data_IF_809589712206
#
_entry.id   IF_809589712206
#
_cell.length_a   1.000
_cell.length_b   1.000
_cell.length_c   1.000
_cell.angle_alpha   90.00
_cell.angle_beta   90.00
_cell.angle_gamma   90.00
#
_symmetry.space_group_name_H-M   'P 1'
#
loop_
_entity.id
_entity.type
_entity.pdbx_description
1 polymer ?
#
# COMPACT_ATOMS: atom_id res chain seq x y z
N UNK A 1 27.31 12.10 8.52
CA UNK A 1 28.15 11.12 9.22
C UNK A 1 28.42 9.87 8.59
N UNK A 2 29.59 9.81 8.66
CA UNK A 2 30.54 9.14 7.57
C UNK A 2 30.37 7.16 7.45
N UNK A 3 29.72 7.09 6.14
CA UNK A 3 29.31 5.39 6.67
C UNK A 3 30.26 4.76 6.41
N UNK A 4 31.34 4.35 7.39
CA UNK A 4 32.64 3.15 6.58
C UNK A 4 31.63 1.94 6.34
N UNK A 5 32.31 1.98 4.60
CA UNK A 5 32.15 0.85 3.74
C UNK A 5 33.04 -0.57 5.03
N UNK A 6 32.19 -1.54 5.61
CA UNK A 6 32.81 -2.54 6.14
C UNK A 6 32.84 -3.83 5.23
N UNK A 7 33.32 -3.87 3.92
CA UNK A 7 33.85 -4.72 3.80
C UNK A 7 33.97 -6.28 4.59
N UNK A 8 33.15 -6.64 4.39
CA UNK A 8 33.18 -8.18 5.11
C UNK A 8 33.83 -9.38 4.31
N UNK A 9 35.04 -9.73 4.78
CA UNK A 9 35.95 -10.90 3.73
C UNK A 9 35.02 -12.17 4.09
N UNK A 10 34.88 -12.48 3.10
CA UNK A 10 34.40 -13.61 2.63
C UNK A 10 35.44 -14.67 3.54
N UNK A 11 34.58 -15.69 4.05
CA UNK A 11 35.38 -16.96 4.39
C UNK A 11 34.77 -17.96 4.12
N UNK A 12 36.16 -18.06 3.33
CA UNK A 12 36.91 -19.43 2.25
C UNK A 12 36.51 -20.89 3.32
N UNK A 13 35.18 -21.62 3.58
CA UNK A 13 35.00 -22.32 3.86
C UNK A 13 34.84 -23.63 3.24
N UNK A 14 35.69 -24.66 3.36
CA UNK A 14 35.64 -25.70 2.11
C UNK A 14 34.62 -25.92 2.52
N UNK A 15 34.01 -26.15 1.61
CA UNK A 15 32.37 -27.20 0.59
C UNK A 15 33.16 -28.41 0.63
N UNK A 16 33.41 -29.56 1.74
CA UNK A 16 33.34 -30.84 1.22
C UNK A 16 33.44 -31.68 2.20
N UNK A 17 32.00 -32.61 2.12
CA UNK A 17 31.91 -33.91 3.27
C UNK A 17 30.53 -33.26 4.32
N UNK A 18 29.31 -32.67 3.43
CA UNK A 18 27.59 -33.22 3.74
C UNK A 18 27.00 -33.55 2.78
N UNK A 19 27.34 -34.76 2.11
CA UNK A 19 26.26 -35.63 1.11
C UNK A 19 26.27 -36.90 1.89
N UNK A 20 25.39 -37.16 2.69
CA UNK A 20 25.25 -38.14 2.98
C UNK A 20 23.94 -38.52 3.95
N UNK A 21 22.73 -37.66 4.55
CA UNK A 21 21.46 -38.29 5.34
C UNK A 21 20.38 -36.82 4.29
N UNK A 22 20.09 -37.19 3.16
CA UNK A 22 18.78 -36.79 3.08
C UNK A 22 17.71 -37.14 4.26
N UNK A 23 17.63 -35.95 5.28
CA UNK A 23 16.92 -36.18 5.98
C UNK A 23 14.83 -36.58 5.48
N UNK A 24 14.64 -37.78 5.77
CA UNK A 24 13.73 -38.10 5.97
C UNK A 24 12.53 -37.09 6.09
N UNK A 25 11.75 -36.48 5.45
CA UNK A 25 10.48 -35.60 5.84
C UNK A 25 9.80 -36.19 6.42
N UNK A 26 9.75 -35.20 7.85
CA UNK A 26 9.26 -35.66 8.92
C UNK A 26 7.54 -34.88 8.77
N UNK A 27 6.92 -35.96 8.77
CA UNK A 27 5.15 -35.33 8.21
C UNK A 27 4.76 -34.72 9.75
N UNK A 28 5.52 -34.66 10.82
CA UNK A 28 5.25 -34.04 11.73
C UNK A 28 5.61 -32.83 11.99
N UNK A 29 6.58 -32.47 11.17
CA UNK A 29 7.22 -30.97 11.44
C UNK A 29 6.12 -29.56 10.79
N UNK A 30 5.05 -29.18 11.40
CA UNK A 30 4.12 -27.72 10.85
C UNK A 30 5.08 -26.45 10.46
N UNK A 31 6.39 -26.71 11.22
CA UNK A 31 7.33 -25.45 10.85
C UNK A 31 7.92 -25.68 9.65
N UNK A 32 8.29 -26.73 8.78
CA UNK A 32 9.04 -27.15 7.72
C UNK A 32 9.19 -26.35 6.51
N UNK A 33 8.02 -25.58 6.24
CA UNK A 33 8.17 -24.96 5.24
C UNK A 33 8.44 -23.16 5.19
N UNK A 34 8.39 -22.97 7.01
CA UNK A 34 8.78 -21.92 6.98
C UNK A 34 10.05 -21.79 7.42
N UNK A 35 10.65 -22.63 8.27
CA UNK A 35 12.32 -22.60 7.96
C UNK A 35 12.90 -22.39 6.69
N UNK A 36 12.41 -23.59 5.77
CA UNK A 36 12.58 -23.49 4.25
C UNK A 36 12.74 -22.06 3.75
N UNK A 37 11.85 -21.05 3.57
CA UNK A 37 11.56 -19.80 3.11
C UNK A 37 12.07 -18.90 4.00
N UNK A 38 12.15 -19.14 5.47
CA UNK A 38 12.99 -18.20 5.86
C UNK A 38 14.74 -18.62 6.21
N UNK A 39 14.91 -19.56 5.65
CA UNK A 39 16.39 -19.79 5.59
C UNK A 39 17.08 -19.69 4.38
N UNK A 40 16.32 -19.38 3.28
CA UNK A 40 17.02 -19.62 1.75
C UNK A 40 16.68 -20.43 1.03
N UNK A 41 16.45 -21.39 1.88
CA UNK A 41 15.87 -22.96 1.16
C UNK A 41 14.92 -23.24 0.00
N UNK A 42 15.19 -21.92 -0.89
CA UNK A 42 14.04 -21.59 -1.97
C UNK A 42 13.57 -22.99 -2.72
N UNK A 43 14.77 -23.45 -3.10
CA UNK A 43 14.58 -24.73 -4.20
C UNK A 43 13.93 -26.36 -3.54
N UNK A 44 14.26 -26.07 -2.10
CA UNK A 44 13.81 -27.25 -1.44
C UNK A 44 12.44 -27.02 -1.35
N UNK A 45 11.79 -25.72 -0.82
CA UNK A 45 10.56 -25.08 -0.94
C UNK A 45 9.58 -25.28 -2.11
N UNK A 46 10.44 -24.91 -3.02
CA UNK A 46 8.95 -25.05 -4.44
C UNK A 46 9.10 -26.55 -4.61
N UNK A 47 10.11 -27.34 -4.47
CA UNK A 47 9.96 -28.75 -4.41
C UNK A 47 8.81 -29.62 -3.28
N UNK A 48 9.07 -28.83 -2.35
CA UNK A 48 7.49 -29.23 -1.11
C UNK A 48 6.75 -29.04 -1.82
N UNK A 49 6.29 -27.67 -2.12
CA UNK A 49 5.32 -26.77 -2.51
C UNK A 49 4.71 -27.61 -3.65
N UNK A 50 5.21 -27.80 -4.31
CA UNK A 50 5.04 -28.95 -5.51
C UNK A 50 4.36 -30.24 -5.58
N UNK A 51 5.15 -31.31 -4.66
CA UNK A 51 4.71 -32.32 -3.80
C UNK A 51 3.86 -32.28 -3.14
N UNK A 52 3.19 -31.15 -2.12
CA UNK A 52 2.35 -31.04 -1.35
C UNK A 52 0.60 -30.69 -2.66
N UNK A 53 1.16 -29.84 -3.67
CA UNK A 53 -0.05 -29.74 -4.53
C UNK A 53 -0.32 -30.69 -5.46
N UNK A 54 0.89 -31.44 -6.24
CA UNK A 54 0.47 -32.64 -6.71
C UNK A 54 -0.07 -33.98 -5.81
N UNK A 55 0.12 -33.93 -4.44
CA UNK A 55 -0.69 -34.78 -3.21
C UNK A 55 -2.13 -34.41 -3.02
N UNK A 56 -2.17 -33.12 -3.30
CA UNK A 56 -3.89 -33.29 -3.19
C UNK A 56 -4.54 -33.12 -4.48
N UNK A 57 -4.12 -33.03 -5.94
CA UNK A 57 -4.89 -32.91 -7.08
C UNK A 57 -5.11 -34.92 -7.38
N UNK A 58 -3.98 -35.46 -6.70
CA UNK A 58 -4.05 -37.13 -7.10
C UNK A 58 -5.07 -37.57 -5.90
N UNK A 59 -5.01 -37.12 -4.56
CA UNK A 59 -6.13 -37.50 -3.99
C UNK A 59 -7.25 -37.32 -4.10
N UNK A 60 -7.74 -36.47 -5.33
CA UNK A 60 -9.25 -35.75 -5.55
C UNK A 60 -9.94 -37.07 -6.73
N UNK A 61 -8.70 -37.40 -7.54
CA UNK A 61 -9.13 -38.22 -8.92
C UNK A 61 -9.78 -39.63 -8.21
N UNK A 62 -9.23 -39.86 -7.24
CA UNK A 62 -9.26 -41.30 -6.65
C UNK A 62 -10.56 -41.73 -6.34
N UNK A 63 -10.78 -40.52 -5.35
CA UNK A 63 -12.76 -40.16 -5.01
C UNK A 63 -13.41 -39.71 -6.26
N UNK A 64 -13.29 -39.13 -7.35
CA UNK A 64 -14.22 -38.82 -8.08
C UNK A 64 -14.83 -39.77 -9.59
N UNK A 65 -14.49 -41.15 -8.81
CA UNK A 65 -14.81 -42.08 -10.04
C UNK A 65 -16.25 -42.37 -10.38
N UNK A 66 -15.96 -41.53 -12.49
CA UNK A 66 -17.17 -41.90 -13.16
C UNK A 66 -15.62 -42.15 -14.40
N UNK A 67 -15.57 -43.17 -14.96
CA UNK A 67 -14.91 -43.90 -16.00
C UNK A 67 -14.75 -43.04 -17.02
N UNK A 68 -13.70 -42.49 -17.09
CA UNK A 68 -13.27 -41.89 -18.46
C UNK A 68 -12.12 -42.07 -18.63
N UNK A 69 -11.41 -42.85 -19.42
CA UNK A 69 -9.82 -43.22 -19.62
C UNK A 69 -9.64 -42.59 -20.54
N UNK A 70 -8.85 -41.30 -20.32
CA UNK A 70 -8.05 -39.88 -20.64
C UNK A 70 -6.51 -40.72 -20.59
N UNK A 71 -6.09 -40.85 -21.63
CA UNK A 71 -4.20 -41.50 -21.63
C UNK A 71 -3.69 -40.03 -21.33
N UNK A 72 -3.51 -39.40 -20.24
CA UNK A 72 -2.70 -38.43 -20.09
C UNK A 72 -1.20 -38.29 -19.15
N UNK A 73 -0.87 -39.95 -18.58
CA UNK A 73 -0.07 -39.89 -17.35
C UNK A 73 1.14 -39.96 -17.93
N UNK A 74 1.66 -40.07 -18.87
CA UNK A 74 3.53 -40.11 -19.10
C UNK A 74 4.51 -39.24 -19.15
N UNK A 75 3.84 -37.67 -18.73
CA UNK A 75 4.71 -36.41 -18.89
C UNK A 75 5.14 -36.40 -17.19
N UNK A 76 4.88 -36.70 -16.38
CA UNK A 76 5.08 -36.24 -14.70
C UNK A 76 6.01 -37.27 -14.15
N UNK A 77 6.30 -38.24 -14.09
CA UNK A 77 7.10 -39.39 -13.72
C UNK A 77 8.80 -39.46 -13.88
N UNK A 78 9.23 -38.44 -14.25
CA UNK A 78 10.70 -38.43 -14.87
C UNK A 78 11.44 -37.57 -14.12
N UNK A 79 11.06 -36.69 -13.39
CA UNK A 79 11.53 -35.55 -12.79
C UNK A 79 11.44 -35.08 -10.88
N UNK A 80 10.15 -35.36 -10.90
CA UNK A 80 10.35 -35.20 -9.33
C UNK A 80 11.01 -35.67 -8.38
N UNK A 81 12.14 -35.48 -7.72
CA UNK A 81 12.90 -36.26 -6.64
C UNK A 81 11.89 -37.24 -5.72
N UNK A 82 12.38 -38.34 -5.75
CA UNK A 82 12.14 -39.13 -5.00
C UNK A 82 11.98 -39.33 -3.61
N UNK A 83 11.41 -38.22 -2.87
CA UNK A 83 11.44 -37.86 -1.81
C UNK A 83 10.25 -38.22 -1.00
N UNK A 84 9.04 -38.10 -1.71
CA UNK A 84 7.71 -38.87 -0.73
C UNK A 84 8.09 -40.30 -0.75
N UNK A 85 7.99 -41.13 0.50
CA UNK A 85 8.36 -41.98 0.78
C UNK A 85 7.62 -42.99 0.50
N UNK A 86 7.25 -44.31 -0.12
CA UNK A 86 6.12 -45.09 -0.55
C UNK A 86 5.56 -45.45 0.71
N UNK A 87 4.80 -44.51 1.43
CA UNK A 87 4.28 -44.46 2.69
C UNK A 87 2.50 -44.07 1.98
N UNK A 88 1.50 -45.27 2.58
CA UNK A 88 -0.04 -45.08 2.29
C UNK A 88 -0.61 -44.05 1.96
N UNK A 89 -1.21 -44.19 0.92
CA UNK A 89 -2.20 -43.12 0.20
C UNK A 89 -3.29 -42.49 1.21
N UNK A 90 -2.42 -41.12 1.28
CA UNK A 90 -3.43 -40.55 2.62
C UNK A 90 -4.61 -39.97 1.86
N UNK A 91 -5.45 -39.84 2.33
CA UNK A 91 -7.15 -39.40 2.34
C UNK A 91 -6.36 -37.59 1.78
N UNK A 92 -7.36 -37.04 0.93
CA UNK A 92 -7.72 -35.69 0.87
C UNK A 92 -7.98 -34.93 1.82
N UNK A 93 -8.14 -35.43 2.85
CA UNK A 93 -8.43 -34.35 4.04
C UNK A 93 -7.22 -34.45 5.16
N UNK A 94 -6.56 -35.48 4.79
CA UNK A 94 -4.80 -35.15 5.36
C UNK A 94 -3.81 -34.58 4.45
N UNK A 95 -4.29 -34.61 3.53
CA UNK A 95 -3.36 -33.80 1.97
C UNK A 95 -3.72 -32.55 2.37
N UNK A 96 -4.73 -31.99 2.94
CA UNK A 96 -5.32 -30.63 2.88
C UNK A 96 -4.75 -30.07 4.01
N UNK A 97 -5.68 -31.14 5.18
CA UNK A 97 -4.71 -30.25 6.74
C UNK A 97 -3.60 -30.61 6.79
N UNK A 98 -2.79 -31.18 6.33
CA UNK A 98 -0.94 -30.86 6.38
C UNK A 98 -0.32 -29.62 5.60
N UNK A 99 -1.00 -29.11 4.24
CA UNK A 99 -0.98 -28.21 3.35
C UNK A 99 -1.17 -26.87 4.27
N UNK A 100 -2.44 -26.90 4.64
CA UNK A 100 -2.80 -26.04 5.73
C UNK A 100 -2.16 -25.73 6.78
N UNK A 101 -1.66 -27.07 7.73
CA UNK A 101 -0.63 -26.58 8.73
C UNK A 101 0.42 -26.20 8.10
N UNK A 102 1.03 -26.50 7.33
CA UNK A 102 2.32 -25.79 6.65
C UNK A 102 2.19 -24.26 5.82
N UNK A 103 1.30 -24.27 5.45
CA UNK A 103 1.26 -22.66 4.67
C UNK A 103 0.64 -21.26 5.46
N UNK A 104 -0.47 -21.71 6.84
CA UNK A 104 -0.65 -21.15 7.93
C UNK A 104 0.21 -21.02 9.04
N UNK A 105 1.22 -21.87 8.87
CA UNK A 105 2.00 -21.69 10.28
C UNK A 105 2.31 -20.12 10.32
N UNK A 106 2.40 -19.49 11.71
CA UNK A 106 2.59 -18.32 12.02
C UNK A 106 4.10 -18.74 13.10
N UNK A 107 4.70 -17.76 13.24
CA UNK A 107 5.86 -17.40 14.15
C UNK A 107 5.66 -16.59 15.22
N UNK A 108 6.30 -16.03 15.90
CA UNK A 108 6.16 -15.36 17.03
C UNK A 108 5.51 -13.80 16.88
N UNK A 109 6.09 -13.35 15.78
CA UNK A 109 5.30 -12.10 15.12
C UNK A 109 4.00 -12.85 14.07
N UNK A 110 3.42 -13.83 14.21
CA UNK A 110 2.29 -13.51 13.00
C UNK A 110 2.63 -13.70 11.93
N UNK A 111 4.21 -14.23 11.69
CA UNK A 111 4.35 -14.51 9.81
C UNK A 111 4.33 -15.83 9.87
N UNK A 112 3.28 -15.94 8.30
CA UNK A 112 3.20 -17.10 7.48
C UNK A 112 5.31 -17.40 6.57
N UNK A 113 4.96 -18.73 6.15
CA UNK A 113 6.12 -18.71 5.18
C UNK A 113 6.27 -17.96 3.86
N UNK A 114 4.93 -16.78 3.70
CA UNK A 114 4.71 -16.32 2.21
C UNK A 114 5.15 -14.77 3.38
N UNK A 115 4.67 -14.14 4.12
CA UNK A 115 5.56 -13.50 4.95
C UNK A 115 7.31 -13.61 4.93
N UNK A 116 7.43 -14.92 5.56
CA UNK A 116 9.15 -15.09 5.61
C UNK A 116 9.68 -15.08 4.20
N UNK A 117 9.19 -15.32 3.61
CA UNK A 117 9.70 -15.65 2.01
C UNK A 117 9.96 -13.64 1.70
N UNK A 118 8.80 -12.80 1.66
CA UNK A 118 8.57 -11.11 1.50
C UNK A 118 9.45 -10.67 2.01
N UNK A 119 10.05 -11.14 2.81
CA UNK A 119 11.07 -10.24 3.68
C UNK A 119 12.46 -10.48 3.08
N UNK A 120 12.86 -11.42 2.53
CA UNK A 120 14.28 -11.51 2.21
C UNK A 120 14.21 -11.38 0.07
N UNK A 121 13.38 -11.09 -0.10
CA UNK A 121 13.53 -10.47 -1.99
C UNK A 121 13.52 -12.02 -2.07
N UNK A 122 12.56 -12.30 -2.21
CA UNK A 122 12.24 -13.89 -2.72
C UNK A 122 12.26 -14.17 -4.48
N UNK A 123 12.98 -15.03 -5.01
CA UNK A 123 12.41 -15.16 -6.48
C UNK A 123 11.03 -16.07 -7.08
N UNK A 124 10.86 -15.25 -7.96
CA UNK A 124 9.48 -15.34 -8.58
C UNK A 124 8.76 -16.73 -8.23
N UNK A 125 9.69 -17.77 -8.46
CA UNK A 125 9.49 -19.19 -8.70
C UNK A 125 8.95 -19.67 -7.17
N UNK A 126 9.23 -19.17 -6.22
CA UNK A 126 8.87 -19.25 -4.73
C UNK A 126 7.71 -19.25 -4.57
N UNK A 127 7.33 -17.16 -4.54
CA UNK A 127 5.88 -17.04 -4.70
C UNK A 127 5.38 -17.57 -5.02
N UNK A 128 5.03 -18.04 -6.61
CA UNK A 128 4.12 -18.82 -7.34
C UNK A 128 3.80 -20.36 -6.84
N UNK A 129 5.28 -21.38 -6.11
CA UNK A 129 4.82 -22.17 -5.87
C UNK A 129 3.95 -22.30 -4.45
N UNK A 130 4.18 -21.17 -3.46
CA UNK A 130 3.40 -21.02 -2.34
C UNK A 130 1.69 -20.66 -2.74
N UNK A 131 1.69 -19.48 -4.04
CA UNK A 131 0.20 -19.28 -4.34
C UNK A 131 -0.24 -20.72 -4.66
N UNK A 132 0.25 -21.37 -5.83
CA UNK A 132 -0.30 -22.65 -6.13
C UNK A 132 -0.16 -23.61 -5.08
N UNK A 133 0.02 -24.01 -4.04
CA UNK A 133 -0.03 -24.52 -2.67
C UNK A 133 -1.82 -24.27 -2.26
N UNK A 134 -1.62 -22.79 -2.20
CA UNK A 134 -2.98 -21.72 -1.50
C UNK A 134 -4.07 -22.13 -2.40
N UNK A 135 -4.13 -22.07 -3.88
CA UNK A 135 -4.87 -22.33 -4.90
C UNK A 135 -5.48 -23.79 -4.36
N UNK A 136 -4.59 -24.71 -4.74
CA UNK A 136 -5.22 -26.12 -4.77
C UNK A 136 -6.19 -26.41 -3.43
N UNK A 137 -5.14 -26.22 -2.28
CA UNK A 137 -5.99 -25.86 -0.66
C UNK A 137 -7.41 -24.97 -0.90
N UNK A 138 -7.10 -23.63 -1.46
CA UNK A 138 -8.54 -23.26 -1.79
C UNK A 138 -10.04 -24.06 -2.34
N UNK A 139 -9.22 -24.39 -3.78
CA UNK A 139 -10.10 -25.39 -4.35
C UNK A 139 -10.87 -26.50 -3.77
N UNK A 140 -10.04 -26.94 -3.22
CA UNK A 140 -10.57 -28.76 -2.84
C UNK A 140 -11.40 -28.60 -1.36
N UNK A 141 -10.98 -27.28 -0.42
CA UNK A 141 -11.42 -27.35 1.30
C UNK A 141 -13.07 -26.40 1.28
N UNK A 142 -13.67 -27.18 1.95
CA UNK A 142 -15.46 -27.03 2.07
C UNK A 142 -15.29 -25.80 2.88
N UNK A 143 -14.60 -25.46 4.19
CA UNK A 143 -14.61 -24.81 5.15
C UNK A 143 -13.74 -23.33 4.53
N UNK A 144 -14.86 -22.08 4.12
CA UNK A 144 -14.07 -20.74 3.60
C UNK A 144 -14.39 -19.81 4.75
N UNK A 145 -14.24 -20.19 6.00
CA UNK A 145 -14.09 -19.13 6.64
C UNK A 145 -12.65 -18.42 6.94
N UNK A 146 -11.71 -19.53 6.58
CA UNK A 146 -10.18 -18.63 6.64
C UNK A 146 -10.15 -17.46 4.94
N UNK A 147 -8.98 -16.56 5.43
CA UNK A 147 -8.56 -15.35 4.52
C UNK A 147 -7.33 -16.71 3.45
N UNK A 148 -7.56 -15.91 2.12
CA UNK A 148 -6.34 -16.59 1.29
C UNK A 148 -4.87 -16.20 1.73
N UNK A 149 -4.13 -16.91 1.77
CA UNK A 149 -2.38 -16.65 2.15
C UNK A 149 -1.99 -15.55 1.60
N UNK A 150 -2.20 -14.43 0.92
CA UNK A 150 -2.05 -13.34 0.48
C UNK A 150 -2.57 -12.24 1.32
N UNK A 151 -3.70 -12.54 1.93
CA UNK A 151 -4.17 -11.50 3.11
C UNK A 151 -4.18 -11.91 4.43
N UNK A 152 -3.18 -12.71 4.72
CA UNK A 152 -3.16 -13.28 6.12
C UNK A 152 -2.70 -12.15 6.60
N UNK A 153 -3.16 -11.32 7.91
CA UNK A 153 -2.12 -10.03 8.36
C UNK A 153 -0.78 -10.92 9.36
N UNK A 154 0.11 -10.77 9.80
CA UNK A 154 1.30 -10.82 10.94
C UNK A 154 0.35 -10.42 12.31
N UNK A 155 0.87 -9.98 13.34
CA UNK A 155 0.90 -9.16 14.49
C UNK A 155 0.40 -7.80 14.16
N UNK A 156 1.24 -7.32 13.71
CA UNK A 156 1.26 -5.82 13.34
C UNK A 156 0.56 -5.38 11.99
N UNK A 157 -0.09 -6.63 11.76
CA UNK A 157 -1.47 -5.91 10.35
C UNK A 157 -0.76 -6.44 9.14
N UNK A 158 0.49 -6.57 9.59
CA UNK A 158 1.23 -6.54 7.76
C UNK A 158 1.05 -7.54 7.26
N UNK A 159 0.40 -7.37 5.60
CA UNK A 159 0.17 -8.85 4.86
C UNK A 159 1.78 -9.04 3.88
N UNK A 160 2.19 -10.07 3.74
CA UNK A 160 2.75 -10.64 2.99
C UNK A 160 3.39 -9.72 1.49
N UNK A 161 2.42 -9.42 0.90
CA UNK A 161 1.95 -8.33 -0.08
C UNK A 161 2.61 -6.47 0.60
N UNK A 162 2.66 -6.25 1.79
CA UNK A 162 2.84 -5.19 2.31
C UNK A 162 4.64 -5.07 2.82
N UNK A 163 4.89 -6.59 3.03
CA UNK A 163 6.17 -7.00 3.51
C UNK A 163 7.14 -6.60 2.35
N UNK A 164 6.91 -7.66 1.28
CA UNK A 164 7.22 -7.42 -0.11
C UNK A 164 7.59 -6.00 -0.68
N UNK A 165 6.93 -5.36 -0.65
CA UNK A 165 6.64 -3.85 -0.92
C UNK A 165 7.80 -3.13 -0.43
N UNK A 166 7.74 -3.77 1.15
CA UNK A 166 8.45 -2.26 1.77
C UNK A 166 9.98 -3.30 2.21
N UNK A 167 9.91 -4.59 1.38
CA UNK A 167 11.37 -5.27 1.52
C UNK A 167 12.58 -5.26 0.07
N UNK A 168 12.32 -5.05 -0.77
CA UNK A 168 12.43 -4.24 -2.31
C UNK A 168 12.01 -5.59 -2.95
N UNK A 169 10.98 -6.54 -2.53
CA UNK A 169 10.95 -7.20 -4.08
C UNK A 169 10.60 -6.51 -5.35
N UNK A 170 10.77 -7.84 -6.18
CA UNK A 170 10.91 -7.05 -7.48
C UNK A 170 9.72 -7.28 -8.32
N UNK A 171 9.41 -6.09 -9.14
CA UNK A 171 8.30 -5.67 -9.93
C UNK A 171 7.52 -6.99 -9.94
N UNK A 172 8.25 -8.10 -10.65
CA UNK A 172 7.83 -9.46 -11.18
C UNK A 172 6.73 -10.13 -10.03
N UNK A 173 7.62 -10.09 -8.54
CA UNK A 173 7.15 -10.96 -7.28
C UNK A 173 5.98 -10.09 -6.91
N UNK A 174 5.79 -8.52 -7.34
CA UNK A 174 4.77 -8.18 -6.52
C UNK A 174 3.78 -8.22 -7.81
N UNK A 175 3.95 -8.17 -8.87
CA UNK A 175 2.72 -8.18 -9.90
C UNK A 175 2.63 -9.69 -9.52
N UNK A 176 2.93 -10.65 -9.39
CA UNK A 176 2.63 -11.70 -9.28
C UNK A 176 1.39 -12.32 -7.93
N UNK A 177 1.83 -11.38 -7.17
CA UNK A 177 0.52 -10.75 -6.04
C UNK A 177 -0.43 -10.32 -6.05
N UNK A 178 -0.25 -9.34 -7.46
CA UNK A 178 -1.72 -8.94 -7.92
C UNK A 178 -2.25 -9.81 -8.93
N UNK A 179 -1.58 -10.42 -9.47
CA UNK A 179 -2.28 -11.55 -9.94
C UNK A 179 -2.86 -12.54 -9.50
N UNK A 180 -2.27 -13.14 -8.62
CA UNK A 180 -2.79 -13.85 -7.51
C UNK A 180 -4.30 -13.58 -7.01
N UNK A 181 -4.59 -12.13 -6.70
CA UNK A 181 -5.51 -11.82 -5.86
C UNK A 181 -6.50 -11.65 -7.06
N UNK A 182 -6.06 -11.25 -8.23
CA UNK A 182 -7.22 -11.54 -9.49
C UNK A 182 -7.91 -12.48 -9.78
N UNK A 183 -6.82 -13.58 -10.20
CA UNK A 183 -7.09 -15.26 -9.81
C UNK A 183 -8.23 -15.39 -8.93
N UNK A 184 -7.92 -15.26 -7.77
CA UNK A 184 -9.26 -15.52 -6.55
C UNK A 184 -10.42 -14.76 -7.22
N UNK A 185 -10.67 -13.79 -7.51
CA UNK A 185 -11.98 -12.84 -7.90
C UNK A 185 -11.79 -13.69 -9.10
N UNK A 186 -11.52 -13.97 -9.88
CA UNK A 186 -11.56 -14.33 -11.61
C UNK A 186 -12.87 -15.79 -11.30
N UNK A 187 -12.21 -16.60 -10.62
CA UNK A 187 -12.54 -17.99 -10.00
C UNK A 187 -13.68 -18.09 -9.14
N UNK A 188 -14.42 -16.79 -8.85
CA UNK A 188 -15.11 -16.47 -7.63
C UNK A 188 -15.30 -17.28 -6.24
N UNK A 189 -14.27 -17.04 -5.76
CA UNK A 189 -13.29 -17.73 -4.62
C UNK A 189 -13.60 -16.58 -3.63
N UNK A 190 -13.36 -15.27 -4.08
CA UNK A 190 -13.74 -14.59 -2.75
C UNK A 190 -14.27 -12.88 -4.04
N UNK A 191 -14.82 -12.53 -2.92
CA UNK A 191 -15.33 -10.99 -3.52
C UNK A 191 -15.05 -10.36 -4.18
N UNK A 192 -15.03 -9.25 -4.92
CA UNK A 192 -14.11 -8.28 -5.62
C UNK A 192 -13.74 -7.26 -4.73
N UNK A 193 -14.44 -6.96 -3.14
CA UNK A 193 -13.64 -6.24 -2.37
C UNK A 193 -12.35 -6.78 -1.95
N UNK A 194 -11.97 -8.02 -1.61
CA UNK A 194 -10.97 -8.82 -1.13
C UNK A 194 -9.72 -8.27 -2.25
N UNK A 195 -9.97 -7.30 -3.11
CA UNK A 195 -8.96 -6.73 -3.66
C UNK A 195 -8.20 -5.56 -2.53
N UNK A 196 -8.81 -4.83 -2.45
CA UNK A 196 -8.45 -4.10 -1.03
C UNK A 196 -7.60 -4.53 0.35
N UNK A 197 -7.86 -5.67 0.86
CA UNK A 197 -7.23 -6.52 1.69
C UNK A 197 -5.79 -6.43 1.45
N UNK A 198 -5.27 -6.67 0.27
CA UNK A 198 -3.96 -6.66 -0.13
C UNK A 198 -2.87 -5.63 0.44
N UNK A 199 -4.21 -4.37 0.32
CA UNK A 199 -3.39 -3.24 0.43
C UNK A 199 -4.02 -2.24 1.73
N UNK A 200 -3.91 -3.16 2.84
CA UNK A 200 -5.01 -2.99 3.93
C UNK A 200 -3.23 -2.12 4.72
N UNK A 201 -3.17 -0.75 5.72
CA UNK A 201 -2.24 -0.61 6.31
C UNK A 201 -2.19 -1.19 7.17
N UNK A 202 -0.64 -1.66 7.74
CA UNK A 202 -0.43 -2.00 8.87
C UNK A 202 -0.76 -1.17 10.09
N UNK A 203 -0.49 -1.84 11.77
CA UNK A 203 -0.73 -0.69 12.23
C UNK A 203 -0.03 0.63 12.56
N UNK A 204 1.03 0.48 11.93
CA UNK A 204 1.58 1.53 12.00
C UNK A 204 1.13 3.01 10.85
N UNK A 205 -0.09 2.23 9.99
CA UNK A 205 -0.58 2.81 8.94
C UNK A 205 0.21 2.94 7.81
N UNK A 206 1.28 1.73 7.56
CA UNK A 206 2.11 1.78 6.41
C UNK A 206 1.20 1.20 5.18
N UNK A 207 0.94 1.31 3.89
CA UNK A 207 0.33 0.85 2.74
C UNK A 207 1.24 0.04 1.89
N UNK A 208 1.29 -1.04 1.10
CA UNK A 208 1.75 -1.89 0.26
C UNK A 208 2.93 -0.49 -0.69
N UNK A 209 1.95 0.50 -1.12
CA UNK A 209 2.47 1.90 -1.94
C UNK A 209 3.20 2.23 -1.40
N UNK A 210 3.27 2.54 0.26
CA UNK A 210 4.11 3.68 0.61
C UNK A 210 5.46 2.83 0.81
N UNK A 211 5.16 1.46 1.01
CA UNK A 211 6.44 0.19 1.03
C UNK A 211 7.63 0.55 -0.24
N UNK A 212 6.75 0.20 -0.72
CA UNK A 212 7.16 0.38 -2.53
C UNK A 212 7.87 1.52 -3.03
N UNK A 213 7.25 2.52 -2.83
CA UNK A 213 7.66 3.98 -2.60
C UNK A 213 8.73 4.13 -1.95
N UNK A 214 8.88 4.03 -0.82
CA UNK A 214 10.00 4.72 0.36
C UNK A 214 11.20 3.48 -0.28
N UNK A 215 11.21 2.46 -0.44
CA UNK A 215 12.42 1.47 -0.53
C UNK A 215 12.83 1.74 -2.08
N UNK A 216 12.01 2.24 -2.89
CA UNK A 216 12.90 3.01 -3.89
C UNK A 216 12.93 4.41 -4.45
N UNK A 217 12.87 4.62 -3.00
CA UNK A 217 13.17 6.67 -2.92
C UNK A 217 14.50 7.04 -3.76
N UNK A 218 15.41 6.19 -3.19
CA UNK A 218 16.52 6.42 -3.87
C UNK A 218 16.90 6.40 -5.31
N UNK A 219 16.54 5.16 -5.93
CA UNK A 219 16.20 5.15 -7.23
C UNK A 219 15.31 6.36 -8.10
N UNK A 220 14.32 6.32 -7.67
CA UNK A 220 13.30 7.65 -8.04
C UNK A 220 13.98 9.07 -8.25
N UNK A 221 14.56 9.38 -7.12
CA UNK A 221 15.33 10.34 -6.86
C UNK A 221 16.59 10.42 -8.39
N UNK A 222 17.34 9.13 -8.38
CA UNK A 222 18.09 9.17 -9.25
C UNK A 222 17.69 9.43 -10.73
N UNK A 223 16.14 9.09 -11.22
CA UNK A 223 15.99 9.06 -12.54
C UNK A 223 15.62 10.78 -12.50
N UNK A 224 15.73 11.54 -11.80
CA UNK A 224 15.17 13.01 -11.67
C UNK A 224 16.23 13.87 -12.24
N UNK A 225 17.56 13.29 -12.14
CA UNK A 225 18.98 14.31 -12.22
C UNK A 225 19.42 13.75 -13.85
N UNK A 226 19.14 12.75 -14.22
CA UNK A 226 19.85 12.39 -15.48
C UNK A 226 18.93 12.11 -16.22
N UNK A 227 19.57 12.12 -17.52
CA UNK A 227 18.45 11.86 -18.83
C UNK A 227 18.21 10.33 -18.89
N UNK A 228 16.86 9.82 -19.06
CA UNK A 228 17.14 9.02 -19.22
C UNK A 228 17.60 7.84 -19.95
N UNK A 229 18.22 6.57 -19.68
CA UNK A 229 18.81 5.87 -20.34
C UNK A 229 17.12 4.93 -20.87
N UNK A 230 17.69 4.52 -22.43
CA UNK A 230 16.50 4.49 -22.55
C UNK A 230 16.26 2.69 -21.83
N UNK A 231 17.21 1.93 -21.01
CA UNK A 231 17.10 0.94 -20.40
C UNK A 231 16.08 0.89 -19.45
N UNK A 232 16.43 1.94 -19.09
CA UNK A 232 15.60 2.38 -17.52
C UNK A 232 14.43 2.95 -17.64
N UNK A 233 13.89 3.46 -19.05
CA UNK A 233 12.26 3.49 -19.17
C UNK A 233 11.63 2.47 -19.29
N UNK A 234 12.18 1.23 -19.68
CA UNK A 234 11.31 0.03 -19.35
C UNK A 234 11.27 -0.51 -18.15
N UNK A 235 12.23 -0.28 -17.50
CA UNK A 235 12.34 -0.48 -15.81
C UNK A 235 11.23 0.66 -15.30
N UNK A 236 11.09 1.44 -15.46
CA UNK A 236 9.97 2.99 -15.25
C UNK A 236 8.97 2.66 -15.39
N UNK A 237 8.68 2.33 -16.84
CA UNK A 237 7.69 1.62 -17.13
C UNK A 237 6.90 0.48 -16.61
N UNK A 238 7.15 -0.25 -15.89
CA UNK A 238 7.39 -1.23 -15.39
C UNK A 238 6.77 -1.05 -13.90
N UNK A 239 7.80 0.18 -13.27
CA UNK A 239 7.52 0.71 -11.68
C UNK A 239 6.37 1.35 -11.86
N UNK A 240 6.00 2.21 -13.05
CA UNK A 240 4.73 3.08 -12.66
C UNK A 240 3.34 2.37 -13.18
N UNK A 241 3.56 1.46 -13.98
CA UNK A 241 2.43 0.45 -14.09
C UNK A 241 2.00 -0.63 -12.97
N UNK A 242 3.02 -0.81 -12.11
CA UNK A 242 3.12 -1.69 -11.23
C UNK A 242 2.16 -0.38 -9.76
N UNK A 243 2.89 0.28 -9.59
CA UNK A 243 2.16 1.82 -8.99
C UNK A 243 0.47 1.97 -9.33
N UNK A 244 0.25 2.01 -10.37
CA UNK A 244 -1.09 2.45 -10.74
C UNK A 244 -1.81 1.28 -10.64
N UNK A 245 -1.23 -0.12 -10.76
CA UNK A 245 -2.14 -1.38 -10.35
C UNK A 245 -2.26 -1.50 -8.98
N UNK A 246 -1.09 -1.07 -8.34
CA UNK A 246 -1.53 -0.99 -6.87
C UNK A 246 -2.74 0.11 -6.59
N UNK A 247 -2.84 1.05 -6.70
CA UNK A 247 -3.69 2.44 -6.67
C UNK A 247 -5.29 1.91 -7.50
N UNK A 248 -5.16 1.47 -8.14
CA UNK A 248 -6.16 0.31 -8.73
C UNK A 248 -6.77 -0.89 -8.06
N UNK A 249 -6.18 -1.70 -7.41
CA UNK A 249 -6.29 -2.45 -6.64
C UNK A 249 -7.30 -1.88 -5.15
N UNK A 250 -6.58 -0.35 -4.95
CA UNK A 250 -7.28 0.14 -3.64
C UNK A 250 -8.40 0.90 -4.05
N UNK A 251 -8.34 0.81 -5.35
CA UNK A 251 -9.90 1.57 -6.28
C UNK A 251 -10.45 0.78 -7.27
N UNK A 252 -11.94 0.34 -6.32
CA UNK A 252 -12.80 -0.45 -7.22
C UNK A 252 -13.41 0.00 -7.85
N UNK A 253 -13.82 0.07 -9.47
CA UNK A 253 -14.26 0.33 -10.76
C UNK A 253 -13.03 1.22 -11.33
N UNK A 254 -12.15 1.18 -11.37
CA UNK A 254 -11.53 2.10 -12.35
C UNK A 254 -10.62 1.73 -13.26
N UNK A 255 -10.69 2.07 -14.63
CA UNK A 255 -9.76 1.60 -15.38
C UNK A 255 -8.80 2.50 -16.05
N UNK A 256 -8.17 2.30 -15.82
CA UNK A 256 -6.56 3.38 -15.90
C UNK A 256 -6.07 3.38 -17.60
N UNK A 257 -6.63 2.45 -18.46
CA UNK A 257 -6.42 2.60 -19.47
C UNK A 257 -7.76 3.26 -20.43
N UNK A 258 -8.83 3.88 -19.82
CA UNK A 258 -9.49 4.70 -20.21
C UNK A 258 -9.25 6.16 -19.84
N UNK A 259 -9.17 7.07 -20.76
CA UNK A 259 -8.69 8.22 -20.70
C UNK A 259 -9.90 9.05 -19.23
N UNK A 260 -10.96 8.78 -19.65
CA UNK A 260 -12.19 9.23 -18.64
C UNK A 260 -12.10 8.56 -17.80
N UNK A 261 -11.28 7.59 -17.17
CA UNK A 261 -10.71 7.11 -15.73
C UNK A 261 -9.66 7.85 -15.13
N UNK A 262 -9.23 9.36 -15.87
CA UNK A 262 -8.34 10.06 -15.14
C UNK A 262 -8.71 10.99 -14.25
N UNK A 263 -9.82 11.50 -14.60
CA UNK A 263 -10.42 12.19 -12.80
C UNK A 263 -10.79 11.50 -11.74
N UNK A 264 -10.75 10.35 -11.69
CA UNK A 264 -11.16 8.90 -10.80
C UNK A 264 -9.92 8.99 -10.26
N UNK A 265 -8.40 8.77 -11.11
CA UNK A 265 -7.47 8.25 -10.75
C UNK A 265 -6.96 9.74 -9.85
N UNK A 266 -7.15 10.62 -10.11
CA UNK A 266 -7.13 11.86 -9.48
C UNK A 266 -7.18 12.23 -8.50
N UNK A 267 -8.83 12.07 -8.10
CA UNK A 267 -9.49 11.90 -6.82
C UNK A 267 -8.65 10.79 -5.60
N UNK A 268 -8.49 9.68 -6.64
CA UNK A 268 -7.71 8.23 -5.66
C UNK A 268 -6.29 8.81 -4.93
N UNK A 269 -5.58 9.13 -6.05
CA UNK A 269 -4.83 9.76 -5.62
C UNK A 269 -4.84 11.12 -4.38
N UNK A 270 -5.59 11.74 -4.52
CA UNK A 270 -5.76 13.08 -3.99
C UNK A 270 -6.22 12.30 -2.43
N UNK A 271 -6.74 11.45 -2.61
CA UNK A 271 -7.72 10.68 -1.19
C UNK A 271 -6.45 9.87 -0.37
N UNK A 272 -5.46 9.70 -1.07
CA UNK A 272 -3.87 9.23 -0.44
C UNK A 272 -2.93 10.19 -0.47
N UNK A 273 -3.28 11.38 -0.41
CA UNK A 273 -2.13 12.69 -0.84
C UNK A 273 -1.24 12.39 0.23
N UNK A 274 -0.94 11.58 1.34
CA UNK A 274 0.21 11.94 1.80
C UNK A 274 1.26 10.70 1.80
N UNK A 275 0.54 9.96 0.80
CA UNK A 275 1.25 8.63 0.13
C UNK A 275 1.31 8.33 -1.31
N UNK A 276 1.12 9.38 -1.68
CA UNK A 276 0.70 9.40 -3.33
C UNK A 276 2.18 10.25 -3.78
N UNK A 277 2.83 9.56 -4.25
CA UNK A 277 4.05 10.22 -4.67
C UNK A 277 3.51 11.54 -5.45
N UNK A 278 4.01 12.57 -5.78
CA UNK A 278 3.43 13.85 -6.73
C UNK A 278 4.07 13.60 -8.56
N UNK A 279 5.00 12.72 -8.74
CA UNK A 279 5.10 12.33 -9.80
C UNK A 279 4.17 11.32 -10.40
N UNK A 280 3.56 10.59 -9.38
CA UNK A 280 2.77 9.55 -10.11
C UNK A 280 1.48 10.12 -10.35
N UNK A 281 0.79 11.67 -9.67
CA UNK A 281 -0.33 12.67 -10.25
C UNK A 281 0.51 13.28 -11.81
N UNK A 282 1.17 13.71 -11.80
CA UNK A 282 2.27 14.40 -12.85
C UNK A 282 1.66 13.14 -14.23
N UNK A 283 2.32 11.97 -14.11
CA UNK A 283 2.48 10.72 -14.72
C UNK A 283 0.84 10.14 -15.41
N UNK A 284 0.45 10.50 -14.23
CA UNK A 284 -1.59 10.49 -14.53
C UNK A 284 -1.86 11.28 -15.86
N UNK A 285 -1.25 12.35 -15.72
CA UNK A 285 -1.70 13.78 -16.71
C UNK A 285 -0.43 13.74 -18.10
N UNK A 286 0.18 12.99 -17.78
CA UNK A 286 1.32 12.86 -19.56
C UNK A 286 0.30 12.33 -20.43
N UNK A 287 0.70 13.38 -21.39
CA UNK A 287 -0.10 12.83 -23.38
C UNK A 287 0.48 11.49 -23.43
N UNK A 288 -0.56 10.39 -23.53
CA UNK A 288 0.59 8.86 -23.65
C UNK A 288 0.50 8.96 -25.04
N UNK A 289 1.63 9.20 -25.64
CA UNK A 289 2.01 9.39 -27.11
C UNK A 289 1.72 7.95 -27.69
N UNK A 290 1.15 6.90 -26.74
CA UNK A 290 0.87 5.95 -27.06
C UNK A 290 -0.42 5.38 -27.58
N UNK A 291 -1.54 6.54 -26.66
CA UNK A 291 -2.95 6.45 -27.05
C UNK A 291 -3.61 7.49 -27.65
N UNK A 292 -3.59 7.81 -28.81
CA UNK A 292 -4.40 8.56 -29.64
C UNK A 292 -5.97 8.33 -29.34
N UNK A 293 -6.70 9.27 -28.56
CA UNK A 293 -7.90 9.99 -28.75
C UNK A 293 -8.40 10.63 -28.04
N UNK A 294 -8.36 10.56 -26.84
CA UNK A 294 -8.89 11.77 -25.67
C UNK A 294 -7.78 11.99 -24.39
N UNK A 295 -7.26 13.14 -24.70
CA UNK A 295 -6.62 13.90 -23.67
C UNK A 295 -7.52 14.38 -22.33
N UNK A 296 -7.39 14.21 -21.62
CA UNK A 296 -8.80 15.13 -20.37
C UNK A 296 -7.55 15.84 -19.50
N UNK A 297 -7.83 17.15 -19.50
CA UNK A 297 -6.94 18.34 -19.46
C UNK A 297 -6.79 18.10 -18.00
N UNK A 298 -6.07 18.31 -17.54
CA UNK A 298 -5.30 18.72 -16.10
C UNK A 298 -6.76 19.19 -15.09
N UNK A 299 -6.76 19.96 -15.97
CA UNK A 299 -7.96 21.16 -15.13
C UNK A 299 -9.43 20.74 -14.85
N UNK A 300 -10.09 20.21 -15.62
CA UNK A 300 -11.35 18.85 -15.63
C UNK A 300 -10.75 17.89 -14.65
N UNK A 301 -9.42 17.15 -14.51
CA UNK A 301 -9.70 16.23 -13.73
C UNK A 301 -9.66 16.68 -12.20
N UNK A 302 -8.99 17.84 -12.10
CA UNK A 302 -8.86 18.52 -10.74
C UNK A 302 -10.14 19.15 -10.50
N UNK A 303 -11.21 19.63 -11.61
CA UNK A 303 -12.31 19.81 -11.17
C UNK A 303 -13.16 19.09 -11.24
N UNK A 304 -13.31 17.78 -10.73
CA UNK A 304 -13.99 16.44 -11.14
C UNK A 304 -14.60 16.39 -9.81
N UNK A 305 -15.65 16.72 -9.51
CA UNK A 305 -16.44 16.33 -8.00
C UNK A 305 -16.62 14.41 -8.13
N UNK A 306 -16.34 13.86 -6.77
CA UNK A 306 -16.48 12.24 -6.82
C UNK A 306 -18.07 12.47 -6.11
N UNK A 307 -18.47 11.44 -5.64
CA UNK A 307 -19.72 11.21 -5.57
C UNK A 307 -20.34 11.60 -4.22
N UNK A 308 -19.48 12.07 -3.35
CA UNK A 308 -20.04 13.06 -2.30
C UNK A 308 -19.79 14.46 -2.35
N UNK A 309 -19.77 14.88 -3.82
CA UNK A 309 -19.21 16.37 -3.96
C UNK A 309 -18.27 16.78 -3.70
N UNK A 310 -16.98 16.18 -3.45
CA UNK A 310 -15.56 16.40 -2.73
C UNK A 310 -14.87 16.63 -4.25
N UNK A 311 -14.19 17.79 -4.17
CA UNK A 311 -13.24 17.97 -5.60
C UNK A 311 -11.87 16.84 -5.07
N UNK A 312 -10.90 17.00 -5.70
CA UNK A 312 -9.29 16.01 -5.17
C UNK A 312 -8.74 17.08 -4.25
N UNK A 313 -8.66 18.20 -4.13
CA UNK A 313 -8.12 19.41 -3.28
C UNK A 313 -8.79 18.88 -1.88
N UNK A 314 -10.24 18.71 -1.99
CA UNK A 314 -10.80 18.37 -0.20
C UNK A 314 -10.61 16.97 -0.08
N UNK A 315 -10.76 16.35 -0.81
CA UNK A 315 -9.74 15.17 0.01
C UNK A 315 -8.68 14.95 -0.01
N UNK A 316 -7.60 15.94 -0.52
CA UNK A 316 -6.26 15.91 -0.05
C UNK A 316 -6.00 16.76 1.17
N UNK A 317 -6.96 17.67 1.45
CA UNK A 317 -6.91 18.43 2.55
C UNK A 317 -7.77 17.38 3.99
N UNK A 318 -8.84 16.39 3.36
CA UNK A 318 -9.70 15.82 4.28
C UNK A 318 -8.59 14.23 4.86
N UNK A 319 -7.37 14.23 4.21
CA UNK A 319 -6.67 12.78 4.46
C UNK A 319 -5.92 12.84 5.55
N UNK A 320 -5.38 13.97 6.44
CA UNK A 320 -5.06 14.08 7.79
C UNK A 320 -5.49 13.09 8.90
N UNK A 321 -5.99 11.95 9.02
CA UNK A 321 -6.51 11.80 10.11
C UNK A 321 -7.43 10.20 9.97
N UNK A 322 -8.01 9.85 8.57
CA UNK A 322 -8.33 8.99 8.42
C UNK A 322 -7.42 7.48 8.83
N UNK A 323 -6.67 7.37 8.72
CA UNK A 323 -5.76 5.85 9.24
C UNK A 323 -5.51 5.55 10.61
N UNK A 324 -5.82 6.89 11.42
CA UNK A 324 -6.21 6.96 12.75
C UNK A 324 -6.67 6.37 12.92
N UNK A 325 -8.10 6.12 12.46
CA UNK A 325 -9.40 5.66 13.51
C UNK A 325 -9.87 4.83 12.46
N UNK A 326 -9.51 4.09 11.27
CA UNK A 326 -10.16 2.98 10.76
C UNK A 326 -9.87 1.86 10.87
N UNK A 327 -9.41 1.46 12.36
CA UNK A 327 -9.15 0.52 12.40
C UNK A 327 -10.88 -0.25 13.07
N UNK A 328 -10.99 -1.31 12.03
CA UNK A 328 -12.50 -1.38 12.60
C UNK A 328 -12.80 -2.99 13.95
N UNK A 329 -10.92 -2.59 14.30
CA UNK A 329 -11.05 -3.09 16.12
C UNK A 329 -11.79 -2.20 17.02
N UNK A 330 -12.22 -0.89 16.85
CA UNK A 330 -12.81 -0.18 17.63
C UNK A 330 -13.97 0.19 18.20
N UNK A 331 -14.03 -1.30 18.68
CA UNK A 331 -15.58 -1.64 19.21
C UNK A 331 -15.21 -1.76 20.81
N UNK A 332 -13.96 -1.71 21.13
CA UNK A 332 -13.22 -1.73 22.60
C UNK A 332 -12.53 -0.20 23.01
N UNK A 333 -12.29 0.72 22.34
CA UNK A 333 -11.75 2.14 22.91
C UNK A 333 -12.83 3.22 22.72
N UNK A 334 -14.23 3.43 22.86
CA UNK A 334 -14.98 4.33 23.26
C UNK A 334 -14.99 5.15 24.31
N UNK A 335 -13.61 4.92 24.88
CA UNK A 335 -13.26 6.16 26.10
C UNK A 335 -11.88 6.52 26.22
N UNK A 336 -11.80 7.65 25.97
CA UNK A 336 -10.50 8.29 26.27
C UNK A 336 -9.49 8.15 25.88
N UNK A 337 -9.05 8.11 24.59
CA UNK A 337 -7.73 8.43 23.68
C UNK A 337 -7.57 9.57 22.67
N UNK A 338 -7.21 10.59 23.25
CA UNK A 338 -7.36 11.90 21.98
C UNK A 338 -6.38 11.22 20.81
N UNK A 339 -6.52 11.70 20.04
CA UNK A 339 -5.58 11.67 18.64
C UNK A 339 -4.09 11.95 19.19
N UNK A 340 -3.40 10.82 18.96
CA UNK A 340 -1.76 11.17 19.05
C UNK A 340 -1.80 11.70 17.46
N UNK A 341 -1.11 12.87 17.38
CA UNK A 341 -1.18 13.30 15.90
C UNK A 341 0.12 12.51 15.57
N UNK A 342 0.39 11.36 14.41
CA UNK A 342 1.62 10.94 14.19
C UNK A 342 2.23 11.85 13.25
N UNK A 343 2.66 13.19 13.68
CA UNK A 343 3.25 13.73 12.96
C UNK A 343 4.39 13.75 11.58
N UNK A 344 4.54 12.79 10.86
CA UNK A 344 5.22 12.46 10.09
C UNK A 344 5.44 13.52 8.82
N UNK A 345 6.91 14.15 9.28
CA UNK A 345 6.81 15.79 8.43
C UNK A 345 7.16 15.19 6.92
N UNK A 346 7.58 13.87 6.22
CA UNK A 346 7.86 13.46 5.19
C UNK A 346 6.34 13.36 4.74
N UNK A 347 5.03 12.87 4.99
CA UNK A 347 4.02 13.01 4.70
C UNK A 347 3.12 13.88 4.85
N UNK A 348 3.39 14.81 5.22
CA UNK A 348 2.82 16.54 5.72
C UNK A 348 3.59 17.12 4.33
N UNK A 349 5.17 17.19 3.95
CA UNK A 349 5.81 17.69 3.08
C UNK A 349 5.05 16.83 1.54
N UNK A 350 4.81 15.96 1.24
CA UNK A 350 3.87 15.07 0.71
C UNK A 350 2.93 15.26 0.15
N UNK A 351 1.69 15.66 0.58
CA UNK A 351 0.44 16.12 1.09
C UNK A 351 0.82 17.29 0.58
N UNK A 352 1.37 18.42 0.82
CA UNK A 352 1.39 19.68 0.43
C UNK A 352 1.63 20.03 -1.19
N UNK A 353 2.94 18.89 -1.53
CA UNK A 353 2.89 18.97 -2.86
C UNK A 353 2.08 18.67 -3.71
N UNK A 354 1.04 17.36 -3.63
CA UNK A 354 0.17 17.11 -3.99
C UNK A 354 -0.99 18.25 -4.33
N UNK A 355 -1.03 19.16 -3.08
CA UNK A 355 -1.79 20.29 -3.10
C UNK A 355 -1.68 21.11 -3.74
N UNK A 356 -0.76 21.96 -3.95
CA UNK A 356 0.04 22.66 -4.71
C UNK A 356 -0.26 22.07 -5.96
N UNK A 357 0.60 20.78 -6.53
CA UNK A 357 0.06 20.40 -8.18
C UNK A 357 -1.63 20.56 -7.94
N UNK A 358 -2.09 19.88 -7.20
CA UNK A 358 -3.88 20.22 -7.63
C UNK A 358 -4.37 21.82 -7.94
N UNK A 359 -3.63 22.37 -7.27
CA UNK A 359 -4.29 24.41 -7.41
C UNK A 359 -3.58 24.36 -8.56
N UNK A 360 -2.07 24.47 -8.70
CA UNK A 360 -1.73 24.35 -10.47
C UNK A 360 -2.45 24.34 -11.32
N UNK A 361 -3.23 23.22 -11.02
CA UNK A 361 -4.29 22.26 -12.05
C UNK A 361 -5.34 23.33 -12.44
N UNK A 362 -6.29 23.49 -11.23
CA UNK A 362 -7.23 23.92 -10.79
C UNK A 362 -7.15 25.39 -9.35
N UNK A 363 -6.63 26.38 -9.68
CA UNK A 363 -6.49 26.98 -8.71
C UNK A 363 -8.22 27.67 -8.12
N UNK A 364 -8.65 27.81 -8.82
CA UNK A 364 -10.30 28.13 -8.44
C UNK A 364 -10.71 27.09 -7.05
N UNK A 365 -10.09 26.33 -6.60
CA UNK A 365 -10.43 24.75 -5.99
C UNK A 365 -9.71 25.25 -4.66
N UNK A 366 -9.07 26.33 -4.39
CA UNK A 366 -9.04 26.96 -3.21
C UNK A 366 -10.41 27.46 -2.78
N UNK A 367 -10.78 28.24 -3.56
CA UNK A 367 -12.01 29.25 -3.28
C UNK A 367 -13.11 28.50 -3.15
N UNK A 368 -13.54 27.05 -3.54
CA UNK A 368 -14.33 25.83 -3.51
C UNK A 368 -14.73 25.29 -2.41
N UNK A 369 -16.25 25.77 -1.79
CA UNK A 369 -16.61 24.68 -0.52
C UNK A 369 -16.28 23.36 -0.46
N UNK A 370 -16.36 22.74 0.99
CA UNK A 370 -16.89 21.44 0.87
C UNK A 370 -18.10 20.97 1.02
N UNK A 371 -18.68 20.19 0.73
CA UNK A 371 -20.00 19.69 0.78
C UNK A 371 -21.04 20.27 2.31
N UNK A 372 -19.92 19.89 2.99
CA UNK A 372 -20.67 21.10 4.29
C UNK A 372 -20.24 22.45 4.56
N UNK A 373 -20.14 23.37 3.46
CA UNK A 373 -20.34 24.67 2.99
C UNK A 373 -19.13 25.08 4.05
N UNK A 374 -18.08 24.51 4.54
CA UNK A 374 -16.41 24.91 4.79
C UNK A 374 -15.80 25.45 3.79
N UNK A 375 -15.24 26.58 4.02
CA UNK A 375 -13.89 26.87 3.21
C UNK A 375 -13.00 25.84 3.29
N UNK A 376 -12.16 25.23 2.15
CA UNK A 376 -10.94 24.57 2.19
C UNK A 376 -9.49 25.24 3.54
N UNK A 377 -9.45 26.64 3.28
CA UNK A 377 -8.85 27.38 4.42
C UNK A 377 -9.52 26.92 5.85
N UNK A 378 -10.45 27.19 6.12
CA UNK A 378 -10.82 26.96 7.43
C UNK A 378 -11.02 25.21 7.72
N UNK A 379 -11.24 24.67 7.00
CA UNK A 379 -11.38 22.76 6.41
C UNK A 379 -9.79 22.53 7.16
N UNK A 380 -8.56 23.04 6.64
CA UNK A 380 -7.31 23.01 6.78
C UNK A 380 -6.94 23.39 8.25
N UNK A 381 -7.39 24.45 9.06
CA UNK A 381 -7.18 25.14 9.99
C UNK A 381 -7.85 24.00 11.23
N UNK A 382 -9.60 23.69 10.72
CA UNK A 382 -9.78 22.87 11.41
C UNK A 382 -9.36 21.73 11.92
N UNK A 383 -8.60 21.01 10.86
CA UNK A 383 -7.67 19.75 11.13
C UNK A 383 -5.98 20.39 11.55
N UNK A 384 -5.93 21.31 12.19
CA UNK A 384 -4.53 21.46 12.85
C UNK A 384 -3.84 21.61 11.89
N UNK A 385 -3.88 22.16 10.61
CA UNK A 385 -2.80 22.35 9.72
C UNK A 385 -2.49 23.58 10.36
N UNK A 386 -1.13 23.82 9.54
CA UNK A 386 0.35 24.93 9.75
C UNK A 386 0.40 25.75 8.63
N UNK A 387 1.22 26.97 8.99
CA UNK A 387 0.69 28.07 8.54
C UNK A 387 2.47 27.84 7.64
N UNK A 388 3.90 27.57 8.05
CA UNK A 388 4.78 26.93 7.68
C UNK A 388 4.51 25.53 7.83
N UNK A 389 6.22 24.90 7.14
CA UNK A 389 5.86 23.25 6.78
C UNK A 389 6.55 23.43 8.50
N UNK A 390 6.77 21.73 8.68
CA UNK A 390 7.45 21.60 9.98
C UNK A 390 8.93 21.19 10.04
N UNK A 391 9.02 21.02 8.36
CA UNK A 391 11.10 21.46 8.01
C UNK A 391 11.56 21.95 8.73
N UNK A 392 12.65 21.97 9.10
CA UNK A 392 13.27 22.82 9.99
C UNK A 392 13.41 23.90 8.80
N UNK A 393 13.21 24.96 9.54
CA UNK A 393 13.79 26.60 8.37
C UNK A 393 14.81 26.81 7.82
N UNK A 394 15.64 26.09 8.65
CA UNK A 394 17.85 26.44 8.35
C UNK A 394 17.23 25.52 7.03
N UNK A 395 17.31 24.29 6.83
CA UNK A 395 16.54 23.44 5.46
C UNK A 395 16.25 24.06 4.32
N UNK A 396 14.97 24.61 4.57
CA UNK A 396 13.87 25.09 3.44
C UNK A 396 13.37 25.89 4.10
N UNK A 397 13.43 27.62 3.68
CA UNK A 397 13.29 28.92 4.29
C UNK A 397 12.10 29.21 3.56
N UNK A 398 11.59 28.76 2.23
CA UNK A 398 10.49 28.36 1.42
C UNK A 398 9.41 27.68 1.64
N UNK A 399 9.63 26.64 2.62
CA UNK A 399 9.20 25.22 2.50
C UNK A 399 7.16 26.32 3.31
N UNK A 400 6.42 25.99 2.48
CA UNK A 400 5.33 26.87 2.72
C UNK A 400 4.45 25.35 3.60
N UNK A 401 3.74 25.82 4.53
CA UNK A 401 2.64 24.90 5.10
C UNK A 401 1.47 25.18 4.82
N UNK A 402 0.15 24.13 4.84
CA UNK A 402 -0.75 23.99 4.08
C UNK A 402 -1.98 25.39 4.26
N UNK A 403 -1.29 25.98 5.20
CA UNK A 403 -2.58 27.45 4.83
C UNK A 403 -2.16 28.05 4.59
N UNK A 404 -0.84 28.38 4.26
CA UNK A 404 -0.14 29.74 3.53
C UNK A 404 0.21 29.36 2.39
N UNK A 405 -0.68 28.22 1.80
CA UNK A 405 -0.36 27.51 0.61
C UNK A 405 -2.14 27.68 0.03
N UNK A 406 -2.81 27.12 0.57
CA UNK A 406 -4.54 27.67 0.39
C UNK A 406 -4.73 29.26 0.70
N UNK A 407 -4.21 30.14 1.17
CA UNK A 407 -4.45 31.74 1.69
C UNK A 407 -3.96 32.18 0.12
N UNK A 408 -2.68 31.78 0.06
CA UNK A 408 -1.65 32.49 -1.60
C UNK A 408 -2.95 32.45 -2.42
N UNK A 409 -3.42 31.22 -2.44
CA UNK A 409 -4.48 31.04 -3.85
C UNK A 409 -6.09 31.85 -3.36
N UNK A 410 -6.79 31.96 -2.45
CA UNK A 410 -7.90 32.51 -1.39
C UNK A 410 -7.72 32.91 -0.66
N UNK A 411 -7.05 34.16 -0.83
CA UNK A 411 -6.57 35.21 0.34
C UNK A 411 -8.26 35.77 0.95
N UNK A 412 -9.09 36.15 0.18
CA UNK A 412 -9.89 36.74 0.89
C UNK A 412 -10.78 35.57 1.83
N UNK A 413 -10.54 34.57 1.27
CA UNK A 413 -11.34 33.59 2.72
C UNK A 413 -10.79 33.58 4.13
N UNK A 414 -9.99 34.72 4.34
CA UNK A 414 -9.57 35.24 5.93
C UNK A 414 -11.24 35.95 6.05
N UNK A 415 -11.60 36.63 5.83
CA UNK A 415 -13.12 37.52 5.85
C UNK A 415 -13.84 36.59 5.67
N UNK A 416 -14.34 35.15 5.59
CA UNK A 416 -15.22 34.02 5.42
C UNK A 416 -15.18 33.50 6.94
N UNK A 417 -16.57 33.75 7.73
CA UNK A 417 -16.90 32.89 8.57
C UNK A 417 -17.33 31.68 8.52
N UNK A 418 -16.16 30.33 9.13
CA UNK A 418 -16.67 29.18 9.09
C UNK A 418 -18.15 28.92 9.24
N UNK A 419 -18.82 28.48 8.11
CA UNK A 419 -20.08 28.01 8.28
C UNK A 419 -20.36 27.02 9.72
N UNK A 420 -19.62 25.82 9.64
CA UNK A 420 -19.46 24.89 10.79
C UNK A 420 -19.75 25.79 12.27
N UNK A 421 -18.70 26.49 12.76
CA UNK A 421 -18.49 27.02 13.89
C UNK A 421 -18.76 28.65 14.14
N UNK A 422 -19.03 29.72 13.18
CA UNK A 422 -19.68 31.09 13.01
C UNK A 422 -18.36 31.98 12.79
N UNK A 423 -17.32 30.96 13.39
CA UNK A 423 -15.34 31.95 13.92
C UNK A 423 -15.03 32.27 12.32
N UNK A 424 -14.18 33.38 12.43
CA UNK A 424 -12.97 33.87 11.39
C UNK A 424 -11.86 32.72 11.38
N UNK A 425 -11.35 32.43 10.42
CA UNK A 425 -10.17 31.59 10.51
C UNK A 425 -8.63 31.53 11.52
N UNK A 426 -8.65 32.80 11.89
CA UNK A 426 -7.74 33.09 13.05
C UNK A 426 -8.17 32.97 14.11
N UNK A 427 -9.56 32.96 14.25
CA UNK A 427 -10.52 32.88 15.76
C UNK A 427 -10.79 31.39 15.98
N UNK A 428 -10.85 30.48 14.67
CA UNK A 428 -10.81 29.24 14.35
C UNK A 428 -9.60 28.38 14.91
N UNK A 429 -8.38 28.65 14.62
CA UNK A 429 -6.96 28.56 14.42
C UNK A 429 -6.81 28.74 15.64
N UNK A 430 -7.30 29.61 16.63
CA UNK A 430 -7.07 29.56 18.10
C UNK A 430 -8.01 28.83 19.20
N UNK A 431 -8.98 28.07 18.34
CA UNK A 431 -9.89 27.27 18.79
C UNK A 431 -9.76 26.03 18.90
N UNK A 432 -8.73 25.44 17.64
CA UNK A 432 -8.23 24.70 17.56
C UNK A 432 -6.79 23.41 18.13
N UNK A 433 -6.69 24.99 19.31
CA UNK A 433 -5.02 24.90 19.91
C UNK A 433 -5.48 23.26 20.74
N UNK A 434 -4.26 22.25 20.59
CA UNK A 434 -5.00 20.64 21.10
C UNK A 434 -4.64 20.74 22.70
N UNK A 435 -5.56 20.28 23.51
CA UNK A 435 -5.53 20.44 24.66
C UNK A 435 -4.25 19.74 25.48
N UNK A 436 -3.59 18.96 24.70
CA UNK A 436 -2.89 17.83 25.11
C UNK A 436 -1.23 17.82 24.36
N UNK A 437 -0.44 18.55 24.89
CA UNK A 437 1.03 18.58 25.03
C UNK A 437 1.72 18.73 23.13
N UNK A 438 1.01 19.48 22.33
CA UNK A 438 1.44 20.16 21.38
C UNK A 438 2.18 20.73 21.75
N UNK A 439 3.21 21.57 20.29
CA UNK A 439 3.69 22.64 20.72
C UNK A 439 3.09 23.82 19.89
N UNK A 440 2.45 24.50 21.18
CA UNK A 440 1.64 25.35 21.06
C UNK A 440 2.68 26.85 19.93
N UNK A 441 3.90 26.50 19.56
CA UNK A 441 4.51 27.64 18.50
C UNK A 441 3.97 27.52 17.23
N UNK A 442 3.36 26.06 16.73
CA UNK A 442 2.76 26.29 15.87
C UNK A 442 1.17 26.97 15.57
N UNK A 443 0.45 26.87 16.38
CA UNK A 443 -0.60 27.66 16.49
C UNK A 443 -1.02 28.52 16.54
N UNK A 444 0.32 29.15 17.29
CA UNK A 444 0.34 30.88 17.58
C UNK A 444 0.68 31.44 16.51
N UNK A 445 1.97 30.73 15.79
CA UNK A 445 2.78 31.06 14.65
C UNK A 445 1.19 31.22 13.52
N UNK A 446 0.93 30.22 13.40
CA UNK A 446 -0.95 30.60 12.33
C UNK A 446 -1.76 31.34 12.65
N UNK A 447 -1.86 31.67 13.76
CA UNK A 447 -2.81 32.92 14.49
C UNK A 447 -1.68 34.03 13.77
N UNK A 448 -0.47 34.45 14.53
CA UNK A 448 0.24 35.61 14.19
C UNK A 448 0.64 35.53 12.47
N UNK A 449 0.36 34.98 11.64
CA UNK A 449 0.68 35.77 10.08
C UNK A 449 -0.74 35.38 9.61
N UNK A 450 -1.80 34.67 10.52
CA UNK A 450 -3.10 35.10 9.63
C UNK A 450 -3.22 36.49 9.79
N UNK A 451 -2.97 36.97 11.19
CA UNK A 451 -3.63 37.84 11.53
C UNK A 451 -2.43 39.43 10.83
N UNK A 452 -1.42 38.94 10.53
CA UNK A 452 -0.43 39.78 10.44
C UNK A 452 -0.53 40.23 8.32
N UNK A 453 -1.18 39.39 7.78
CA UNK A 453 -1.58 39.22 6.28
C UNK A 453 -2.56 39.93 6.06
N UNK A 454 -3.47 40.19 7.55
CA UNK A 454 -4.78 40.46 7.13
C UNK A 454 -5.48 41.20 8.33
N UNK A 455 -5.18 41.84 9.40
CA UNK A 455 -5.98 42.60 10.81
C UNK A 455 -7.67 42.66 10.78
N UNK A 456 -7.94 43.42 9.41
CA UNK A 456 -9.47 43.43 9.16
C UNK A 456 -10.04 42.32 10.08
N UNK A 457 -10.05 41.28 10.14
CA UNK A 457 -10.92 39.92 11.04
C UNK A 457 -11.18 40.26 12.82
N UNK A 458 -10.04 41.23 13.02
CA UNK A 458 -9.80 41.29 14.17
C UNK A 458 -11.10 42.58 14.70
N UNK A 459 -10.84 43.59 13.83
CA UNK A 459 -11.74 44.78 13.64
C UNK A 459 -13.48 44.43 13.57
N UNK A 460 -13.72 43.55 12.53
CA UNK A 460 -14.86 42.96 12.33
C UNK A 460 -15.72 41.91 13.32
N UNK A 461 -14.62 41.28 14.19
CA UNK A 461 -15.49 40.83 15.19
C UNK A 461 -15.41 41.38 16.58
N UNK A 462 -14.98 42.22 16.97
CA UNK A 462 -15.72 43.63 18.13
C UNK A 462 -16.77 44.10 17.42
N UNK A 463 -17.19 44.65 16.18
CA UNK A 463 -18.38 44.77 15.81
C UNK A 463 -19.39 43.84 15.89
#
# INVERSE_FOLDING_TARGET
MIVSRVTTKKPSRSVSEAVGNKSMMAWHDDQYLFRLTSTFGWEDAVAFCDALAVGIEQATTVHGGTDTTSSCENYLNDTLPVILPQNRSKSLQEWLDYASSQLFYQDQWGNTPLHAASYVQPPLMLIDALFRVGRVLWKHRTDRSRVPIWAVPSKDASTPFLVACSTGATTSVLQCFLDEVDYYIDENWVDRCARTLVLQPDNQGTTPLMGWISFHRDWIAHLDLHPINPKWELSLIAYLRLAIRMVWCATMDVYPEYPSSNPMLVQRCALIAPYCPVFMMQWLMLPREYRAEVYVPEQECAATRDNTGKLPLHNAIATIEVYATSSNFAVRRATLSPLIGYQNQKLETNRNEIIKTLLSWYPKAAGEPFPNGRSPLCEAIGRGGYWHSIADPITDPDASGLIQILYNHAPDQLLERDTVTGLFPFMLAAATVPSLGGSQTGVLDTIYNLLRNDPQPVCLSIS
#
